data_IF_870517047993
#
_entry.id   IF_870517047993
#
_cell.length_a   1.000
_cell.length_b   1.000
_cell.length_c   1.000
_cell.angle_alpha   90.00
_cell.angle_beta   90.00
_cell.angle_gamma   90.00
#
_symmetry.space_group_name_H-M   'P 1'
#
loop_
_entity.id
_entity.type
_entity.pdbx_description
1 polymer ?
#
# COMPACT_ATOMS: atom_id res chain seq x y z
N UNK A 1 -10.95 9.46 10.66
CA UNK A 1 -10.26 10.60 10.84
C UNK A 1 -9.53 10.46 12.44
N UNK A 2 -8.26 10.21 12.28
CA UNK A 2 -7.54 10.18 13.86
C UNK A 2 -6.51 10.71 13.54
N UNK A 3 -7.14 11.70 15.26
CA UNK A 3 -6.17 12.50 15.33
C UNK A 3 -4.94 11.77 16.31
N UNK A 4 -3.63 11.64 14.78
CA UNK A 4 -2.50 11.83 15.68
C UNK A 4 -1.68 12.51 16.48
N UNK A 5 -1.75 12.34 17.86
CA UNK A 5 -1.07 13.05 18.69
C UNK A 5 0.66 13.32 17.87
N UNK A 6 1.00 14.76 17.55
CA UNK A 6 2.36 14.76 17.06
C UNK A 6 3.17 15.05 19.01
N UNK A 7 3.67 13.98 19.07
CA UNK A 7 4.55 14.23 20.47
C UNK A 7 5.75 15.09 19.95
N UNK A 8 5.74 15.92 20.44
CA UNK A 8 6.61 16.80 20.08
C UNK A 8 8.44 16.37 20.51
N UNK A 9 8.83 16.47 19.41
CA UNK A 9 10.25 15.98 18.85
C UNK A 9 11.35 16.44 20.65
N UNK A 10 11.75 15.08 21.53
CA UNK A 10 12.37 15.34 22.74
C UNK A 10 13.57 15.74 22.06
N UNK A 11 14.38 17.04 22.47
CA UNK A 11 15.40 17.48 22.93
C UNK A 11 16.40 16.31 22.17
N UNK A 12 17.11 17.21 21.57
CA UNK A 12 18.93 16.61 21.02
C UNK A 12 19.68 16.68 22.28
N UNK A 13 19.44 15.79 23.65
CA UNK A 13 20.26 15.68 24.15
C UNK A 13 21.58 15.38 23.79
N UNK A 14 22.41 16.09 23.13
CA UNK A 14 24.06 15.91 23.33
C UNK A 14 24.03 15.92 24.30
N UNK A 15 24.27 14.82 25.38
CA UNK A 15 25.31 13.78 25.90
C UNK A 15 26.44 13.41 25.58
N UNK A 16 27.25 15.03 25.68
CA UNK A 16 28.56 15.08 26.08
C UNK A 16 28.55 13.95 27.14
N UNK A 17 29.69 12.61 26.87
CA UNK A 17 30.03 11.66 27.47
C UNK A 17 31.08 12.30 28.89
N UNK A 18 30.52 13.68 29.28
CA UNK A 18 31.09 13.73 30.71
C UNK A 18 30.82 12.25 31.57
N UNK A 19 32.18 11.33 31.45
CA UNK A 19 32.76 10.64 32.58
C UNK A 19 32.29 11.22 33.83
N UNK A 20 31.28 11.22 34.74
CA UNK A 20 30.38 11.21 35.58
C UNK A 20 31.19 9.98 36.08
N UNK A 21 32.10 10.24 37.19
CA UNK A 21 32.95 9.56 37.82
C UNK A 21 31.90 10.37 38.87
N UNK A 22 30.42 9.47 39.57
CA UNK A 22 29.63 9.39 40.91
C UNK A 22 30.35 9.01 41.75
N UNK A 23 31.51 9.63 42.25
CA UNK A 23 31.96 9.54 43.50
C UNK A 23 30.89 9.41 44.43
N UNK A 24 30.23 8.30 44.39
CA UNK A 24 29.28 7.65 45.38
C UNK A 24 30.15 7.96 46.75
N UNK A 25 30.00 9.07 47.70
CA UNK A 25 30.91 9.33 48.61
C UNK A 25 30.12 8.36 49.84
N UNK A 26 30.69 6.87 49.87
CA UNK A 26 30.02 6.78 51.07
C UNK A 26 29.93 7.09 52.60
N UNK A 27 29.25 7.16 53.14
CA UNK A 27 29.89 7.55 54.81
C UNK A 27 30.72 7.12 55.01
N UNK A 28 31.42 8.08 55.87
CA UNK A 28 33.30 7.81 55.87
C UNK A 28 33.17 6.37 57.24
N UNK A 29 31.84 5.91 57.98
CA UNK A 29 31.87 4.81 59.07
C UNK A 29 32.04 3.94 58.65
N UNK A 30 31.62 3.45 56.95
CA UNK A 30 31.42 2.33 56.75
C UNK A 30 32.63 1.92 55.90
N UNK A 31 33.97 1.87 56.34
CA UNK A 31 34.93 1.52 55.37
C UNK A 31 34.92 -0.25 55.62
N UNK A 32 34.61 -1.31 54.76
CA UNK A 32 35.54 -2.52 54.96
C UNK A 32 36.50 -2.91 55.49
N UNK A 33 36.41 -3.21 56.86
CA UNK A 33 37.97 -3.62 57.93
C UNK A 33 38.43 -5.08 58.03
N UNK A 34 37.61 -5.69 57.75
CA UNK A 34 37.74 -7.09 57.55
C UNK A 34 38.32 -7.73 55.97
N UNK A 35 39.17 -8.44 55.81
CA UNK A 35 39.30 -8.73 54.58
C UNK A 35 38.08 -10.07 53.80
N UNK A 36 37.32 -10.26 54.22
CA UNK A 36 35.87 -10.68 54.13
C UNK A 36 35.01 -9.61 53.42
N UNK A 37 35.05 -8.49 54.43
CA UNK A 37 34.37 -7.34 53.91
C UNK A 37 34.10 -6.79 52.52
N UNK A 38 36.18 -6.60 51.98
CA UNK A 38 36.68 -6.04 50.98
C UNK A 38 36.60 -6.90 50.04
N UNK A 39 36.68 -8.44 50.08
CA UNK A 39 36.28 -9.22 48.94
C UNK A 39 34.76 -8.92 48.22
N UNK A 40 33.71 -9.55 49.52
CA UNK A 40 32.03 -9.01 48.95
C UNK A 40 32.21 -7.45 48.34
N UNK A 41 32.64 -6.23 48.99
CA UNK A 41 32.47 -4.99 48.45
C UNK A 41 33.32 -5.03 46.90
N UNK A 42 34.50 -5.49 46.75
CA UNK A 42 34.84 -5.52 45.32
C UNK A 42 34.31 -6.67 44.23
N UNK A 43 33.69 -7.43 44.85
CA UNK A 43 32.35 -8.52 43.96
C UNK A 43 31.54 -7.36 44.15
N UNK A 44 30.33 -6.99 45.08
CA UNK A 44 29.01 -5.79 44.52
C UNK A 44 29.96 -5.21 43.44
N UNK A 45 30.98 -4.19 43.54
CA UNK A 45 31.50 -2.79 42.83
C UNK A 45 31.62 -3.84 41.03
N UNK A 46 32.08 -4.86 41.04
CA UNK A 46 32.08 -5.32 40.01
C UNK A 46 31.11 -6.01 39.64
N UNK A 47 29.88 -6.30 39.79
CA UNK A 47 28.56 -6.39 39.49
C UNK A 47 27.56 -5.30 39.18
N UNK A 48 28.09 -4.06 40.07
CA UNK A 48 27.32 -3.14 39.15
C UNK A 48 28.31 -2.46 38.19
N UNK A 49 29.32 -2.43 38.03
CA UNK A 49 29.68 -2.04 36.93
C UNK A 49 30.05 -2.81 35.81
N UNK A 50 29.42 -4.16 35.63
CA UNK A 50 29.37 -5.34 34.62
C UNK A 50 27.58 -5.15 34.30
N UNK A 51 26.34 -4.72 35.53
CA UNK A 51 25.43 -4.75 35.09
C UNK A 51 24.98 -2.51 34.23
N UNK A 52 25.80 -2.29 34.72
CA UNK A 52 26.04 -0.60 34.28
C UNK A 52 26.32 -0.72 32.86
N UNK A 53 27.47 -1.29 32.29
CA UNK A 53 27.91 -2.05 31.04
C UNK A 53 26.59 -2.45 30.27
N UNK A 54 26.34 -3.57 30.60
CA UNK A 54 25.35 -4.15 29.95
C UNK A 54 24.00 -3.58 29.71
N UNK A 55 23.67 -2.63 30.94
CA UNK A 55 22.00 -1.77 30.75
C UNK A 55 22.77 -0.32 29.50
N UNK A 56 24.33 0.38 29.50
CA UNK A 56 24.14 1.42 28.81
C UNK A 56 24.14 0.61 27.16
N UNK A 57 24.60 -0.77 26.80
CA UNK A 57 24.73 -1.61 25.69
C UNK A 57 23.31 -1.79 25.59
N UNK A 58 22.54 -2.00 26.34
CA UNK A 58 20.98 -2.80 25.64
C UNK A 58 20.37 -0.83 25.57
N UNK A 59 20.28 0.15 26.11
CA UNK A 59 19.99 0.94 25.52
C UNK A 59 20.62 1.85 24.45
N UNK A 60 21.50 1.29 23.80
CA UNK A 60 22.22 1.64 23.01
C UNK A 60 21.90 0.79 21.52
N UNK A 61 21.63 -0.16 21.78
CA UNK A 61 20.57 -1.55 21.10
C UNK A 61 19.37 -0.68 20.32
N UNK A 62 18.63 -0.26 21.49
CA UNK A 62 17.36 0.23 21.53
C UNK A 62 16.94 1.39 20.69
N UNK A 63 18.33 1.82 20.87
CA UNK A 63 18.47 3.72 20.11
C UNK A 63 18.50 3.34 18.68
N UNK A 64 19.83 2.18 18.25
CA UNK A 64 20.20 1.99 17.13
C UNK A 64 18.37 1.24 16.43
N UNK A 65 17.62 0.79 17.05
CA UNK A 65 16.85 0.04 16.77
C UNK A 65 15.62 0.85 16.25
N UNK A 66 15.38 2.08 16.95
CA UNK A 66 14.38 2.95 16.64
C UNK A 66 14.70 3.55 15.42
N UNK A 67 16.27 4.12 15.28
CA UNK A 67 16.32 5.03 13.83
C UNK A 67 16.54 4.26 12.90
N UNK A 68 16.91 2.95 13.20
CA UNK A 68 16.48 2.17 11.92
C UNK A 68 14.75 1.64 11.62
N UNK A 69 14.12 1.82 12.38
CA UNK A 69 12.33 1.51 12.30
C UNK A 69 11.97 2.91 12.00
N UNK A 70 12.52 3.37 11.94
CA UNK A 70 11.84 5.34 11.71
C UNK A 70 12.42 5.73 9.98
N UNK A 71 13.83 5.23 9.75
CA UNK A 71 14.24 4.87 8.48
C UNK A 71 13.26 4.33 7.39
N UNK A 72 13.20 3.04 7.97
CA UNK A 72 12.25 1.99 7.48
C UNK A 72 10.83 2.55 7.17
N UNK A 73 10.45 3.30 7.90
CA UNK A 73 9.18 4.05 8.17
C UNK A 73 8.89 4.94 7.00
N UNK A 74 10.13 5.64 6.74
CA UNK A 74 10.45 6.74 5.99
C UNK A 74 10.13 6.22 4.71
N UNK A 75 10.92 5.45 4.55
CA UNK A 75 11.38 4.48 2.76
C UNK A 75 10.20 3.71 2.25
N UNK A 76 9.36 3.60 3.21
CA UNK A 76 7.81 2.82 3.43
C UNK A 76 6.86 3.72 2.94
N UNK A 77 7.26 4.92 3.45
CA UNK A 77 5.81 6.17 3.43
C UNK A 77 6.33 6.72 1.60
N UNK A 78 7.49 6.79 1.42
CA UNK A 78 8.05 7.16 0.06
C UNK A 78 7.64 6.09 -0.85
N UNK A 79 7.51 4.93 -0.72
CA UNK A 79 7.63 3.78 -1.97
C UNK A 79 5.95 3.48 -2.02
N UNK A 80 5.14 4.33 -1.03
CA UNK A 80 3.83 4.19 -1.09
C UNK A 80 3.51 5.43 -1.73
N UNK A 81 3.62 6.18 -1.55
CA UNK A 81 3.39 7.87 -2.00
C UNK A 81 4.05 7.53 -3.53
N UNK A 82 4.67 6.64 -4.19
CA UNK A 82 4.75 6.70 -6.05
C UNK A 82 3.91 5.34 -6.35
N UNK A 83 3.57 4.65 -5.25
CA UNK A 83 2.72 3.55 -6.44
C UNK A 83 1.49 4.58 -5.91
N UNK A 84 1.11 5.43 -5.10
CA UNK A 84 -0.26 6.14 -5.34
C UNK A 84 0.07 7.23 -6.30
N UNK A 85 1.21 7.65 -6.68
CA UNK A 85 1.21 8.32 -7.56
C UNK A 85 0.81 7.64 -9.21
N UNK A 86 1.57 6.47 -9.41
CA UNK A 86 1.43 5.72 -10.56
C UNK A 86 0.00 5.17 -10.79
N UNK A 87 -1.07 4.81 -9.43
CA UNK A 87 -1.89 4.09 -9.56
C UNK A 87 -3.08 5.42 -9.74
N UNK A 88 -3.33 6.67 -9.61
CA UNK A 88 -3.97 7.51 -9.98
C UNK A 88 -3.71 8.01 -11.59
N UNK A 89 -2.45 7.50 -12.03
CA UNK A 89 -2.57 8.10 -13.60
C UNK A 89 -2.83 6.57 -14.60
N UNK A 90 -3.01 5.04 -13.65
CA UNK A 90 -3.64 4.26 -14.39
C UNK A 90 -5.02 4.16 -14.28
N UNK A 91 -5.68 4.65 -12.96
CA UNK A 91 -7.02 4.90 -12.87
C UNK A 91 -7.90 6.25 -13.66
N UNK A 92 -7.15 6.87 -13.81
CA UNK A 92 -7.34 8.19 -15.13
C UNK A 92 -7.84 7.68 -16.62
N UNK A 93 -6.54 6.53 -16.80
CA UNK A 93 -6.80 6.05 -18.04
C UNK A 93 -7.46 4.99 -18.18
N UNK A 94 -7.75 4.25 -17.14
CA UNK A 94 -8.87 3.22 -17.69
C UNK A 94 -10.30 3.91 -17.30
N UNK A 95 -10.38 4.77 -16.57
CA UNK A 95 -11.77 5.85 -16.63
C UNK A 95 -11.83 6.65 -18.09
N UNK A 96 -10.69 6.61 -18.85
CA UNK A 96 -10.98 7.18 -20.47
C UNK A 96 -10.97 6.50 -20.86
N UNK A 97 -10.54 5.32 -21.11
CA UNK A 97 -10.41 4.11 -21.81
C UNK A 97 -12.21 3.93 -21.54
N UNK A 98 -12.88 4.04 -20.60
CA UNK A 98 -14.05 3.24 -20.41
C UNK A 98 -14.67 4.33 -20.96
N UNK A 99 -14.78 5.37 -20.68
CA UNK A 99 -14.96 6.48 -21.28
C UNK A 99 -15.39 6.52 -23.01
N UNK A 100 -14.28 6.16 -23.31
CA UNK A 100 -14.33 5.86 -24.87
C UNK A 100 -15.18 4.24 -25.38
N UNK A 101 -14.92 3.75 -24.82
CA UNK A 101 -15.75 2.35 -25.03
C UNK A 101 -17.54 2.64 -24.97
N UNK A 102 -17.62 3.67 -24.03
CA UNK A 102 -19.17 3.63 -23.98
C UNK A 102 -19.82 4.78 -25.34
N UNK A 103 -18.53 5.95 -25.76
CA UNK A 103 -18.80 6.64 -26.93
C UNK A 103 -18.91 5.85 -28.03
N UNK A 104 -18.12 5.09 -28.30
CA UNK A 104 -18.47 3.78 -29.31
C UNK A 104 -19.43 3.26 -29.45
N UNK A 105 -19.58 2.48 -28.65
CA UNK A 105 -21.22 1.80 -28.12
C UNK A 105 -22.09 2.16 -28.55
N UNK A 106 -21.91 3.80 -27.98
CA UNK A 106 -23.53 4.88 -28.28
C UNK A 106 -23.40 5.34 -30.05
N UNK A 107 -22.09 5.60 -30.25
CA UNK A 107 -22.03 6.06 -31.74
C UNK A 107 -22.56 4.61 -32.70
N UNK A 108 -22.17 3.67 -32.57
CA UNK A 108 -22.91 2.30 -33.15
C UNK A 108 -24.09 2.28 -32.93
N UNK A 109 -24.70 2.25 -32.17
CA UNK A 109 -26.25 2.43 -31.49
C UNK A 109 -26.95 3.53 -32.35
N UNK A 110 -26.53 4.85 -32.59
CA UNK A 110 -27.03 5.89 -33.09
C UNK A 110 -26.75 5.57 -34.86
N UNK A 111 -25.79 5.22 -35.47
CA UNK A 111 -25.48 4.95 -36.67
C UNK A 111 -25.83 4.01 -37.35
N UNK A 112 -26.81 2.91 -36.95
CA UNK A 112 -27.12 1.93 -36.96
C UNK A 112 -28.63 1.71 -36.98
N UNK A 113 -29.09 2.39 -35.88
CA UNK A 113 -30.24 3.21 -35.76
C UNK A 113 -30.84 4.26 -36.95
N UNK A 114 -30.29 5.39 -37.42
CA UNK A 114 -30.29 5.76 -38.84
C UNK A 114 -30.43 5.35 -39.91
N UNK A 115 -29.43 4.15 -40.07
CA UNK A 115 -29.22 3.59 -41.09
C UNK A 115 -30.71 2.67 -41.22
N UNK A 116 -31.44 2.29 -40.49
CA UNK A 116 -32.35 1.73 -40.38
C UNK A 116 -33.99 2.15 -41.15
N UNK A 117 -33.13 3.45 -42.37
CA UNK A 117 -34.36 4.18 -42.69
C UNK A 117 -34.37 3.87 -44.16
N UNK A 118 -32.70 3.84 -44.65
CA UNK A 118 -32.46 3.24 -45.90
C UNK A 118 -32.79 2.26 -46.64
N UNK A 119 -33.34 2.23 -47.38
CA UNK A 119 -34.01 0.66 -47.79
C UNK A 119 -32.81 0.13 -48.41
N UNK A 120 -33.29 -1.29 -47.72
CA UNK A 120 -32.67 -2.50 -47.88
C UNK A 120 -31.89 -2.94 -49.51
N UNK A 121 -30.91 -1.94 -50.02
CA UNK A 121 -30.06 -2.97 -51.16
C UNK A 121 -29.53 -4.36 -50.58
N UNK A 122 -29.86 -5.30 -50.77
CA UNK A 122 -29.26 -6.60 -50.26
C UNK A 122 -28.12 -6.90 -51.46
N UNK A 123 -27.26 -7.85 -50.32
CA UNK A 123 -26.38 -8.32 -50.40
C UNK A 123 -25.64 -8.67 -49.06
N UNK A 124 -26.00 -10.01 -48.54
CA UNK A 124 -25.09 -10.60 -47.83
C UNK A 124 -23.85 -11.36 -47.82
N UNK A 125 -23.04 -11.09 -47.76
CA UNK A 125 -21.84 -11.98 -47.98
C UNK A 125 -21.59 -12.59 -46.59
N UNK A 126 -21.62 -14.09 -46.44
CA UNK A 126 -21.53 -14.93 -45.24
C UNK A 126 -20.09 -14.77 -44.97
N UNK A 127 -19.69 -14.14 -43.59
CA UNK A 127 -18.28 -14.31 -43.27
C UNK A 127 -18.33 -15.21 -41.95
N UNK A 128 -17.44 -16.28 -42.43
CA UNK A 128 -17.37 -17.30 -41.21
C UNK A 128 -15.98 -16.75 -40.65
N UNK A 129 -15.39 -16.15 -39.57
CA UNK A 129 -14.56 -15.99 -38.90
C UNK A 129 -14.50 -17.50 -37.89
N UNK A 130 -13.63 -18.39 -39.05
CA UNK A 130 -12.91 -19.42 -37.63
C UNK A 130 -12.14 -18.69 -37.00
N UNK A 131 -11.97 -18.40 -35.32
CA UNK A 131 -11.27 -18.13 -34.49
C UNK A 131 -10.08 -18.99 -34.17
N UNK A 132 -9.00 -18.80 -34.42
CA UNK A 132 -8.13 -20.08 -34.42
C UNK A 132 -7.56 -19.97 -32.84
N UNK A 133 -8.13 -21.13 -32.29
CA UNK A 133 -7.74 -22.11 -31.12
C UNK A 133 -6.64 -21.30 -30.41
N UNK A 134 -7.29 -20.29 -29.17
CA UNK A 134 -6.49 -20.24 -27.59
C UNK A 134 -4.80 -20.72 -27.94
N UNK A 135 -4.38 -19.54 -28.58
CA UNK A 135 -2.68 -19.25 -27.66
C UNK A 135 -2.68 -19.96 -26.74
N UNK A 136 -1.51 -20.37 -26.17
CA UNK A 136 -1.33 -21.08 -25.29
C UNK A 136 -0.54 -20.56 -24.27
N UNK A 137 -0.34 -19.08 -24.26
CA UNK A 137 0.00 -18.17 -23.89
C UNK A 137 -0.80 -17.87 -22.45
N UNK A 138 -1.84 -17.76 -22.53
CA UNK A 138 -2.92 -17.01 -21.47
C UNK A 138 -3.01 -17.94 -19.81
N UNK A 139 -2.37 -18.94 -20.21
CA UNK A 139 -1.81 -19.83 -18.74
C UNK A 139 0.08 -19.99 -18.29
N UNK A 140 0.21 -18.44 -17.92
CA UNK A 140 1.18 -18.57 -17.05
C UNK A 140 0.83 -16.89 -16.19
N UNK A 141 0.00 -17.20 -15.31
CA UNK A 141 -0.84 -15.72 -14.66
C UNK A 141 -0.58 -16.85 -13.22
N UNK A 142 0.75 -16.59 -12.60
CA UNK A 142 0.88 -17.45 -11.34
C UNK A 142 0.87 -16.25 -10.24
N UNK A 143 -0.52 -16.26 -9.53
CA UNK A 143 -0.88 -15.95 -8.65
C UNK A 143 -0.51 -14.65 -7.85
N UNK A 144 0.03 -14.05 -8.26
CA UNK A 144 0.20 -12.63 -7.58
C UNK A 144 -1.47 -11.45 -8.04
N UNK A 145 -1.94 -11.85 -7.01
CA UNK A 145 -3.81 -11.76 -7.30
C UNK A 145 -3.54 -10.24 -7.70
N UNK A 146 -4.27 -10.10 -8.70
CA UNK A 146 -4.43 -8.95 -9.69
C UNK A 146 -5.10 -7.81 -8.42
N UNK A 147 -4.54 -6.71 -8.45
CA UNK A 147 -4.62 -5.52 -7.81
C UNK A 147 -5.94 -4.72 -8.58
N UNK A 148 -6.91 -5.59 -9.33
CA UNK A 148 -7.63 -5.00 -10.34
C UNK A 148 -8.74 -4.66 -9.10
N UNK A 149 -8.75 -3.10 -8.50
CA UNK A 149 -9.74 -2.68 -7.48
C UNK A 149 -10.63 -3.36 -7.79
N UNK A 150 -11.02 -4.03 -6.37
CA UNK A 150 -13.18 -4.52 -7.01
C UNK A 150 -13.98 -3.33 -6.82
N UNK A 151 -13.38 -2.19 -6.84
CA UNK A 151 -13.82 -0.67 -6.72
C UNK A 151 -14.29 -1.12 -8.69
N UNK A 152 -13.48 -1.14 -9.69
CA UNK A 152 -13.34 -1.01 -10.67
C UNK A 152 -14.15 -2.20 -11.20
N UNK A 153 -13.56 -3.69 -10.80
CA UNK A 153 -15.02 -4.73 -10.83
C UNK A 153 -16.33 -4.29 -11.02
N UNK A 154 -16.47 -3.59 -9.50
CA UNK A 154 -18.28 -3.36 -9.71
C UNK A 154 -18.86 -1.84 -10.31
N UNK A 155 -17.75 -0.99 -11.05
CA UNK A 155 -17.88 -0.28 -11.63
C UNK A 155 -18.09 -0.68 -13.15
N UNK A 156 -17.58 -1.55 -13.71
CA UNK A 156 -17.85 -1.75 -14.91
C UNK A 156 -18.76 -2.72 -14.95
N UNK A 157 -19.11 -3.84 -13.99
CA UNK A 157 -20.68 -4.36 -13.89
C UNK A 157 -21.63 -3.79 -13.75
N UNK A 158 -21.30 -2.52 -12.96
CA UNK A 158 -22.77 -1.36 -12.98
C UNK A 158 -23.11 -0.90 -14.37
N UNK A 159 -21.74 -0.44 -15.17
CA UNK A 159 -22.06 0.24 -16.43
C UNK A 159 -22.49 -1.08 -17.60
N UNK A 160 -21.94 -2.34 -17.09
CA UNK A 160 -22.13 -3.22 -18.57
C UNK A 160 -23.69 -3.75 -18.05
N UNK A 161 -24.12 -3.31 -16.70
CA UNK A 161 -25.72 -3.59 -16.50
C UNK A 161 -26.76 -2.54 -17.31
N UNK A 162 -26.65 -1.49 -16.62
CA UNK A 162 -26.94 -0.24 -16.77
C UNK A 162 -27.02 -0.02 -18.86
N UNK A 163 -25.61 -0.80 -19.69
CA UNK A 163 -25.76 -0.73 -20.82
C UNK A 163 -27.10 -2.00 -21.25
N UNK A 164 -26.73 -3.13 -21.09
CA UNK A 164 -27.77 -4.38 -21.22
C UNK A 164 -29.09 -3.84 -21.05
N UNK A 165 -29.52 -3.21 -19.80
CA UNK A 165 -30.98 -2.67 -19.67
C UNK A 165 -31.30 -1.55 -20.66
N UNK A 166 -30.24 -0.51 -20.94
CA UNK A 166 -30.72 0.82 -22.33
C UNK A 166 -31.14 -0.46 -23.53
N UNK A 167 -29.64 -1.00 -24.31
CA UNK A 167 -30.29 -1.68 -25.21
C UNK A 167 -31.70 -2.67 -25.14
N UNK A 168 -31.96 -3.45 -24.12
CA UNK A 168 -33.19 -4.52 -23.70
C UNK A 168 -34.59 -3.59 -24.09
N UNK A 169 -34.39 -2.25 -23.37
CA UNK A 169 -35.30 -1.19 -23.58
C UNK A 169 -35.77 -0.61 -24.41
N UNK A 170 -34.77 -0.28 -25.52
CA UNK A 170 -34.82 0.06 -27.24
C UNK A 170 -35.27 -0.77 -27.53
N UNK A 171 -34.80 -2.49 -27.34
CA UNK A 171 -35.59 -3.71 -28.28
C UNK A 171 -36.76 -3.27 -28.46
N UNK A 172 -37.41 -3.53 -26.75
CA UNK A 172 -38.72 -3.69 -26.55
C UNK A 172 -39.56 -2.44 -26.79
N UNK A 173 -39.07 -1.33 -27.09
CA UNK A 173 -39.86 0.01 -28.06
C UNK A 173 -40.01 -0.13 -28.94
N UNK A 174 -38.91 -0.28 -30.07
CA UNK A 174 -39.18 -0.84 -31.32
C UNK A 174 -39.77 -2.01 -31.82
N UNK A 175 -39.56 -3.24 -31.01
CA UNK A 175 -40.19 -4.49 -31.46
C UNK A 175 -41.84 -4.27 -31.32
N UNK A 176 -42.27 -3.18 -30.61
CA UNK A 176 -44.12 -3.04 -30.57
C UNK A 176 -44.64 -2.41 -31.49
N UNK A 177 -43.68 -1.75 -32.51
CA UNK A 177 -43.79 -0.98 -33.68
C UNK A 177 -43.84 -1.61 -35.15
N UNK A 178 -43.28 -3.10 -34.90
CA UNK A 178 -43.38 -3.92 -35.77
C UNK A 178 -44.80 -4.97 -36.06
#
# INVERSE_FOLDING_TARGET
MYARALIPAGYATTQTAATLKATVSLPPNVRPTTTAEQYWAARALTAETLLSAKLAHQNELMDLSSAEEEKRAREISLLQRRHEERNSRLEMLVILLLCCLVATVAAIVHSHSSARHAAPTGWSIPTHFTIPILSPFTSVVEHETSAVSTRLLVASAAITAVLAYACFRYWIVHARKR
#
